data_IF_108759960549
#
_entry.id   IF_108759960549
#
_cell.length_a   1.000
_cell.length_b   1.000
_cell.length_c   1.000
_cell.angle_alpha   90.00
_cell.angle_beta   90.00
_cell.angle_gamma   90.00
#
_symmetry.space_group_name_H-M   'P 1'
#
loop_
_entity.id
_entity.type
_entity.pdbx_description
1 polymer ?
#
# COMPACT_ATOMS: atom_id res chain seq x y z
N UNK A 1 13.81 -8.49 -32.13
CA UNK A 1 14.79 -7.60 -31.21
C UNK A 1 14.09 -7.03 -30.31
N UNK A 2 14.52 -6.86 -29.19
CA UNK A 2 14.14 -5.35 -28.19
C UNK A 2 15.22 -4.79 -28.40
N UNK A 3 15.12 -3.32 -27.91
CA UNK A 3 15.75 -2.24 -28.02
C UNK A 3 17.26 -2.53 -26.84
N UNK A 4 17.88 -2.08 -27.55
CA UNK A 4 19.22 -2.53 -26.17
C UNK A 4 18.76 -1.30 -25.15
N UNK A 5 18.96 -2.00 -23.78
CA UNK A 5 19.10 -1.06 -22.73
C UNK A 5 17.54 -0.25 -22.68
N UNK A 6 16.39 -1.57 -23.04
CA UNK A 6 15.14 -1.29 -22.88
C UNK A 6 14.58 -0.58 -21.53
N UNK A 7 15.10 -1.23 -20.36
CA UNK A 7 15.12 -0.90 -19.27
C UNK A 7 15.04 0.54 -18.50
N UNK A 8 15.45 1.41 -19.50
CA UNK A 8 15.25 3.40 -19.62
C UNK A 8 14.15 3.61 -20.01
N UNK A 9 13.60 2.76 -20.83
CA UNK A 9 12.46 3.42 -21.68
C UNK A 9 10.75 2.62 -20.92
N UNK A 10 11.64 1.85 -19.81
CA UNK A 10 10.21 1.21 -18.94
C UNK A 10 9.67 1.47 -18.24
N UNK A 11 8.45 2.07 -17.39
CA UNK A 11 8.37 1.96 -15.82
C UNK A 11 7.66 0.94 -15.46
N UNK A 12 7.94 0.69 -14.25
CA UNK A 12 7.23 -0.15 -13.56
C UNK A 12 5.91 0.86 -12.62
N UNK A 13 4.71 0.29 -12.70
CA UNK A 13 3.76 0.86 -11.79
C UNK A 13 3.14 0.45 -11.27
N UNK A 14 2.55 0.11 -9.83
CA UNK A 14 1.71 -0.14 -8.78
C UNK A 14 0.46 0.25 -9.34
N UNK A 15 -0.19 -0.80 -9.07
CA UNK A 15 -1.92 -0.84 -10.02
C UNK A 15 -2.68 -0.69 -8.53
N UNK A 16 -2.75 0.72 -8.15
CA UNK A 16 -3.14 1.37 -6.83
C UNK A 16 -4.83 1.19 -6.89
N UNK A 17 -5.62 1.40 -7.61
CA UNK A 17 -6.68 1.07 -7.87
C UNK A 17 -7.35 -0.32 -7.99
N UNK A 18 -6.56 -0.94 -9.09
CA UNK A 18 -7.10 -2.45 -8.91
C UNK A 18 -7.06 -1.91 -7.41
N UNK A 19 -5.57 -2.33 -6.54
CA UNK A 19 -5.59 -3.00 -5.57
C UNK A 19 -6.23 -2.60 -3.98
N UNK A 20 -6.75 -1.04 -4.31
CA UNK A 20 -7.47 -0.77 -3.36
C UNK A 20 -9.05 -1.40 -3.40
N UNK A 21 -9.40 -1.39 -4.75
CA UNK A 21 -10.67 -2.02 -4.90
C UNK A 21 -10.47 -3.55 -4.78
N UNK A 22 -9.84 -4.31 -4.92
CA UNK A 22 -9.48 -5.51 -4.61
C UNK A 22 -9.62 -6.12 -3.39
N UNK A 23 -8.80 -5.46 -2.24
CA UNK A 23 -8.80 -5.25 -0.82
C UNK A 23 -9.51 -4.53 -0.11
N UNK A 24 -10.51 -4.13 -0.59
CA UNK A 24 -11.85 -3.15 -0.08
C UNK A 24 -11.50 -2.14 0.64
N UNK A 25 -10.08 -1.69 0.56
CA UNK A 25 -9.90 -0.10 1.02
C UNK A 25 -9.55 -0.43 2.25
N UNK A 26 -10.09 -1.11 3.21
CA UNK A 26 -9.76 -1.37 5.03
C UNK A 26 -8.80 -2.09 5.01
N UNK A 27 -8.32 -1.28 5.81
CA UNK A 27 -7.01 -2.10 6.84
C UNK A 27 -6.75 -2.00 7.98
N UNK A 28 -6.39 -2.92 8.71
CA UNK A 28 -6.23 -3.00 9.58
C UNK A 28 -5.21 -1.82 10.43
N UNK A 29 -4.51 -1.17 11.27
CA UNK A 29 -3.45 -0.59 11.36
C UNK A 29 -2.95 -1.67 12.69
N UNK A 30 -1.65 -1.86 11.86
CA UNK A 30 -0.51 -2.58 13.07
C UNK A 30 0.50 -2.11 13.51
N UNK A 31 0.89 -0.85 12.92
CA UNK A 31 1.82 0.41 14.21
C UNK A 31 2.02 1.45 12.77
N UNK A 32 2.16 2.59 13.54
CA UNK A 32 2.57 3.79 12.84
C UNK A 32 3.82 5.01 13.36
N UNK A 33 4.63 5.29 12.76
CA UNK A 33 5.54 6.37 12.86
C UNK A 33 6.09 7.36 12.04
N UNK A 34 6.68 8.53 12.83
CA UNK A 34 5.82 9.69 11.73
C UNK A 34 7.28 9.15 10.95
N UNK A 35 7.21 10.39 9.72
CA UNK A 35 7.53 10.31 8.28
C UNK A 35 8.06 11.65 8.36
N UNK A 36 9.82 11.59 7.90
CA UNK A 36 10.02 13.04 7.64
C UNK A 36 11.12 12.41 6.14
N UNK A 37 10.64 12.94 5.27
CA UNK A 37 11.05 13.14 3.68
C UNK A 37 12.82 13.68 3.43
N UNK A 38 13.81 12.76 3.56
CA UNK A 38 15.48 13.14 3.27
C UNK A 38 15.79 13.99 2.29
N UNK A 39 14.78 13.98 1.63
CA UNK A 39 15.02 15.07 0.23
C UNK A 39 14.38 16.15 -0.08
N UNK A 40 13.16 16.22 1.23
CA UNK A 40 12.68 17.45 1.19
C UNK A 40 11.95 17.86 2.80
N UNK A 41 12.24 18.16 3.37
CA UNK A 41 11.96 18.18 4.90
C UNK A 41 10.29 18.92 4.94
N UNK A 42 9.76 19.83 4.24
CA UNK A 42 8.40 19.81 3.84
C UNK A 42 7.63 18.47 3.70
N UNK A 43 7.97 17.43 3.26
CA UNK A 43 7.08 16.39 2.84
C UNK A 43 7.44 15.32 4.23
N UNK A 44 6.66 15.99 5.36
CA UNK A 44 6.37 15.38 6.61
C UNK A 44 4.94 14.63 6.58
N UNK A 45 4.48 13.62 7.47
CA UNK A 45 3.66 12.35 7.77
C UNK A 45 4.03 11.58 8.22
N UNK A 46 3.13 10.46 8.04
CA UNK A 46 3.02 9.54 9.09
C UNK A 46 3.36 7.92 7.96
N UNK A 47 4.33 7.34 8.37
CA UNK A 47 5.02 5.80 8.37
C UNK A 47 3.68 4.85 8.56
N UNK A 48 2.73 4.06 8.14
CA UNK A 48 1.60 2.86 8.33
C UNK A 48 1.65 1.64 7.70
N UNK A 49 2.30 0.74 8.93
CA UNK A 49 2.29 -0.41 8.41
C UNK A 49 0.65 -1.26 8.79
N UNK A 50 -0.14 -1.50 7.71
CA UNK A 50 -1.49 -2.19 7.12
C UNK A 50 -1.56 -3.87 7.43
N UNK A 51 -1.93 -3.99 8.05
CA UNK A 51 -2.83 -5.53 7.41
C UNK A 51 -4.19 -5.46 6.57
N UNK A 52 -3.77 -6.72 5.66
CA UNK A 52 -4.67 -6.82 4.61
C UNK A 52 -5.70 -7.58 5.23
N UNK A 53 -7.17 -7.42 5.07
CA UNK A 53 -8.11 -7.78 5.95
C UNK A 53 -9.48 -8.24 4.89
N UNK A 54 -8.96 -8.07 3.29
CA UNK A 54 -9.76 -8.55 2.12
C UNK A 54 -9.12 -8.62 1.17
N UNK A 55 -9.02 -9.70 0.28
CA UNK A 55 -8.50 -9.83 -1.23
C UNK A 55 -9.46 -10.80 -1.67
N UNK A 56 -10.14 -10.00 -3.02
CA UNK A 56 -10.56 -10.59 -4.43
C UNK A 56 -9.93 -11.22 -5.34
N UNK A 57 -8.68 -10.72 -5.10
CA UNK A 57 -8.03 -10.62 -6.46
C UNK A 57 -7.71 -12.38 -6.78
N UNK A 58 -7.54 -12.69 -8.17
CA UNK A 58 -7.57 -13.84 -8.52
C UNK A 58 -6.30 -14.41 -9.22
N UNK A 59 -5.26 -14.47 -8.16
CA UNK A 59 -3.76 -14.73 -8.48
C UNK A 59 -3.58 -16.15 -9.42
N UNK A 60 -4.54 -16.51 -9.75
CA UNK A 60 -4.60 -17.86 -10.26
C UNK A 60 -4.04 -19.16 -9.87
N UNK A 61 -3.03 -20.34 -10.71
CA UNK A 61 -2.79 -21.48 -10.02
C UNK A 61 -1.00 -21.63 -10.41
N UNK A 62 -0.84 -22.11 -9.36
CA UNK A 62 0.88 -21.77 -9.52
C UNK A 62 1.11 -23.10 -10.29
N UNK A 63 2.25 -22.58 -11.71
CA UNK A 63 2.07 -24.00 -12.68
C UNK A 63 3.53 -25.07 -12.39
N UNK A 64 3.74 -24.92 -10.82
CA UNK A 64 4.78 -25.84 -10.03
C UNK A 64 4.26 -26.98 -9.54
N UNK A 65 2.99 -26.42 -9.03
CA UNK A 65 2.44 -27.34 -7.58
C UNK A 65 1.16 -27.99 -7.84
N UNK A 66 0.21 -26.90 -8.97
CA UNK A 66 -0.84 -27.18 -9.60
C UNK A 66 -1.92 -26.57 -8.58
N UNK A 67 -1.51 -25.63 -6.67
CA UNK A 67 -2.34 -25.30 -6.63
C UNK A 67 -2.60 -23.93 -6.87
N UNK A 68 -4.07 -23.40 -5.48
CA UNK A 68 -4.30 -22.03 -5.79
C UNK A 68 -3.42 -21.15 -5.47
N UNK A 69 -3.10 -19.98 -6.00
CA UNK A 69 -1.88 -19.50 -5.15
C UNK A 69 -2.72 -18.47 -4.14
N UNK A 70 -2.02 -18.08 -2.75
CA UNK A 70 -2.33 -17.79 -1.49
C UNK A 70 -2.73 -16.11 -2.11
N UNK A 71 -3.75 -16.11 -1.17
CA UNK A 71 -4.45 -14.29 -1.64
C UNK A 71 -3.24 -13.52 0.04
N UNK A 72 -3.47 -12.10 -0.41
CA UNK A 72 -2.69 -11.39 0.72
C UNK A 72 -3.49 -11.48 1.88
N UNK A 73 -4.54 -11.64 2.24
CA UNK A 73 -4.98 -11.90 3.79
C UNK A 73 -3.94 -12.15 4.98
N UNK A 74 -4.11 -11.33 6.23
CA UNK A 74 -3.11 -11.62 7.10
C UNK A 74 -1.77 -10.37 6.67
N UNK A 75 -1.43 -10.84 5.41
CA UNK A 75 0.15 -10.14 5.07
C UNK A 75 -0.36 -8.49 5.59
N UNK A 76 0.85 -7.89 5.72
CA UNK A 76 1.43 -6.29 6.03
C UNK A 76 2.00 -5.90 4.72
N UNK A 77 1.87 -4.41 4.09
CA UNK A 77 2.33 -3.39 3.41
C UNK A 77 2.27 -2.42 4.21
N UNK A 78 3.51 -1.40 3.79
CA UNK A 78 3.89 0.08 4.91
C UNK A 78 3.27 1.03 3.40
N UNK A 79 2.73 2.07 3.91
CA UNK A 79 2.17 3.15 3.24
C UNK A 79 2.85 4.15 4.20
N UNK A 80 3.11 5.24 3.04
CA UNK A 80 3.15 6.70 4.14
C UNK A 80 2.43 7.85 3.65
N UNK A 81 1.72 8.44 4.20
CA UNK A 81 0.81 9.58 3.90
C UNK A 81 1.12 10.73 4.57
N UNK A 82 1.03 11.37 3.47
CA UNK A 82 1.99 12.57 3.13
C UNK A 82 0.74 13.90 3.92
N UNK A 83 0.59 13.95 4.86
CA UNK A 83 -0.53 15.04 5.34
C UNK A 83 -0.09 15.93 6.33
N UNK A 84 1.12 16.06 6.86
CA UNK A 84 1.81 16.51 7.49
C UNK A 84 1.70 16.87 9.23
N UNK A 85 0.96 15.72 8.98
CA UNK A 85 1.20 15.24 10.85
C UNK A 85 2.03 13.99 11.27
N UNK A 86 2.13 13.63 12.76
CA UNK A 86 3.44 12.95 13.17
C UNK A 86 3.00 11.55 13.63
N UNK A 87 1.17 11.85 13.86
CA UNK A 87 0.47 10.76 14.41
C UNK A 87 -0.96 10.98 13.88
N UNK A 88 -1.55 9.75 13.64
CA UNK A 88 -3.42 9.99 13.75
C UNK A 88 -4.32 8.79 15.06
N UNK A 89 -4.94 9.68 15.11
CA UNK A 89 -5.63 9.33 16.07
C UNK A 89 -6.81 7.81 16.28
N UNK A 90 -5.93 6.79 15.65
CA UNK A 90 -6.27 5.52 15.88
C UNK A 90 -5.53 4.37 16.39
N UNK A 91 -5.59 3.46 16.98
CA UNK A 91 -5.38 2.62 17.70
C UNK A 91 -4.72 1.52 17.07
N UNK A 92 -3.93 0.91 17.28
CA UNK A 92 -3.53 -0.63 16.69
C UNK A 92 -4.53 -1.50 17.04
N UNK A 93 -5.03 -1.93 15.64
CA UNK A 93 -5.97 -2.77 15.35
C UNK A 93 -7.34 -2.65 15.30
N UNK A 94 -6.94 -1.47 15.08
CA UNK A 94 -8.82 -0.45 14.72
C UNK A 94 -8.38 -0.28 12.57
N UNK A 95 -9.24 -0.26 12.31
CA UNK A 95 -9.47 0.14 10.93
C UNK A 95 -9.27 1.13 9.84
N UNK A 96 -8.93 1.19 8.77
CA UNK A 96 -8.41 2.59 8.43
C UNK A 96 -8.78 2.53 6.60
N UNK A 97 -8.78 3.28 5.88
CA UNK A 97 -9.24 3.61 4.61
C UNK A 97 -7.70 4.74 3.76
N UNK A 98 -7.41 4.34 3.27
CA UNK A 98 -6.45 5.13 2.34
C UNK A 98 -7.12 5.94 1.46
N UNK A 99 -6.73 6.84 1.14
CA UNK A 99 -7.25 8.46 0.51
C UNK A 99 -6.29 9.02 -0.49
N UNK A 100 -6.40 9.10 -1.74
CA UNK A 100 -6.15 9.76 -2.74
C UNK A 100 -3.91 8.91 -2.96
N UNK A 101 -4.29 8.04 -4.03
CA UNK A 101 -2.94 7.54 -4.07
C UNK A 101 -2.19 9.10 -4.95
N UNK A 102 -1.15 8.87 -4.20
CA UNK A 102 0.03 10.02 -5.10
C UNK A 102 1.09 9.39 -6.28
N UNK A 103 0.53 8.53 -7.22
CA UNK A 103 1.46 8.13 -7.91
C UNK A 103 2.97 8.73 -8.43
N UNK A 104 3.08 10.21 -8.64
CA UNK A 104 4.40 10.84 -8.72
C UNK A 104 5.19 10.69 -7.68
N UNK A 105 5.11 10.34 -6.29
CA UNK A 105 5.90 10.06 -5.52
C UNK A 105 5.86 8.46 -4.72
N UNK A 106 4.95 7.39 -5.72
CA UNK A 106 5.01 5.96 -5.08
C UNK A 106 5.87 5.70 -6.03
N UNK A 107 6.50 4.68 -6.38
CA UNK A 107 7.73 3.59 -6.53
C UNK A 107 7.90 2.09 -6.41
N UNK A 108 7.45 1.44 -7.50
CA UNK A 108 8.25 -0.08 -7.68
C UNK A 108 9.85 -0.01 -7.78
N UNK A 109 10.53 -0.55 -6.99
CA UNK A 109 11.75 -0.73 -7.15
C UNK A 109 11.97 -2.55 -6.75
N UNK A 110 12.43 -2.87 -7.50
CA UNK A 110 12.16 -4.34 -7.40
C UNK A 110 11.31 -5.18 -7.15
N UNK A 111 11.17 -5.65 -5.67
CA UNK A 111 10.24 -6.22 -5.38
C UNK A 111 9.88 -5.11 -3.96
N UNK A 112 10.39 -3.79 -3.82
CA UNK A 112 9.98 -2.96 -2.65
C UNK A 112 8.70 -2.14 -3.18
N UNK A 113 7.64 -1.89 -2.36
CA UNK A 113 6.57 -0.55 -2.74
C UNK A 113 7.17 0.24 -1.75
N UNK A 114 7.27 1.35 -2.36
CA UNK A 114 6.89 2.95 -2.00
C UNK A 114 5.91 3.66 -2.01
N UNK A 115 5.17 3.18 -1.31
CA UNK A 115 3.24 3.77 -1.57
C UNK A 115 3.24 5.14 -0.78
N UNK A 116 2.60 5.98 -1.69
CA UNK A 116 2.39 7.44 -0.70
C UNK A 116 0.50 7.68 -0.97
N UNK A 117 0.64 8.33 -0.18
CA UNK A 117 -1.12 8.46 -0.41
C UNK A 117 -1.13 10.05 0.37
N UNK A 118 -2.24 10.82 0.43
CA UNK A 118 -2.51 12.18 0.51
C UNK A 118 -3.04 12.25 2.28
N UNK A 119 -3.72 11.30 2.27
CA UNK A 119 -4.79 11.14 3.74
C UNK A 119 -5.20 9.85 4.07
N UNK A 120 -5.53 9.41 5.48
CA UNK A 120 -6.36 8.04 5.58
C UNK A 120 -7.20 8.69 6.57
N UNK A 121 -8.41 8.15 7.00
CA UNK A 121 -9.05 8.22 7.40
C UNK A 121 -9.42 6.46 8.29
N UNK A 122 -10.07 7.12 9.87
CA UNK A 122 -10.70 5.58 10.41
C UNK A 122 -12.23 5.05 9.86
N UNK A 123 -11.80 3.78 10.21
CA UNK A 123 -13.47 3.30 9.30
C UNK A 123 -14.20 3.03 10.67
N UNK A 124 -15.05 3.11 10.66
CA UNK A 124 -16.05 2.37 11.97
C UNK A 124 -16.99 1.30 11.50
N UNK A 125 -15.94 0.19 11.76
CA UNK A 125 -16.51 -1.49 11.34
C UNK A 125 -17.68 -1.66 12.87
N UNK A 126 -18.97 -1.69 12.27
CA UNK A 126 -19.76 -2.21 13.36
C UNK A 126 -19.64 -3.52 13.57
N UNK A 127 -19.53 -4.32 14.78
CA UNK A 127 -19.53 -5.79 14.83
C UNK A 127 -20.90 -6.30 13.79
N UNK A 128 -20.93 -7.33 13.40
CA UNK A 128 -21.74 -7.80 13.18
C UNK A 128 -22.08 -8.78 13.91
#
# INVERSE_FOLDING_TARGET
MPIANAWVFTETKFKAEEFLKNTGNMYRLVSQRPYISKKDPDEKGITLTLSITKDETEYGIDKKTGMKRDNNILNTFDVTVLNGKERIEVSKGEYVRLIDFINEKSFVIGFDLILRFKNVEKINVKPK
#
